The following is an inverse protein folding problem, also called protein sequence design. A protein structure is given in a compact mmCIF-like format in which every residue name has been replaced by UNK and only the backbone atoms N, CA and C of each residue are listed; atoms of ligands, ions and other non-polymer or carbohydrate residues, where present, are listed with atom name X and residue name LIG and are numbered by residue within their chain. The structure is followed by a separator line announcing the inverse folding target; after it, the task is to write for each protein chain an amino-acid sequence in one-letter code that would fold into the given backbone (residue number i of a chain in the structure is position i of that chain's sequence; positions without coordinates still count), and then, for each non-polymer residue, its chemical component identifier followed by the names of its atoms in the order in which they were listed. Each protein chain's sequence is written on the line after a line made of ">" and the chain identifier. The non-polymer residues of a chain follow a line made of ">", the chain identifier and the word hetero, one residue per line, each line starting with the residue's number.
data_IF_975827579054
#
_entry.id   IF_975827579054
#
_cell.length_a   1.000
_cell.length_b   1.000
_cell.length_c   1.000
_cell.angle_alpha   90.00
_cell.angle_beta   90.00
_cell.angle_gamma   90.00
#
_symmetry.space_group_name_H-M   'P 1'
#
loop_
_entity.id
_entity.type
_entity.pdbx_description
1 polymer ?
#
# COMPACT_ATOMS: atom_id res chain seq x y z
N UNK A 1 18.77 -14.37 15.94
CA UNK A 1 17.90 -13.51 15.72
C UNK A 1 17.30 -13.60 16.28
N UNK A 2 16.87 -12.44 17.22
CA UNK A 2 15.93 -11.56 18.25
C UNK A 2 14.42 -11.64 17.79
N UNK A 3 13.59 -12.03 17.66
CA UNK A 3 11.91 -11.56 18.00
C UNK A 3 11.94 -10.14 17.17
N UNK A 4 12.33 -9.42 18.34
CA UNK A 4 12.57 -7.85 18.41
C UNK A 4 12.93 -7.05 17.83
N UNK A 5 14.38 -8.02 16.92
CA UNK A 5 14.75 -7.50 15.83
C UNK A 5 13.67 -7.79 14.43
N UNK A 6 13.32 -8.58 14.32
CA UNK A 6 12.14 -8.89 13.07
C UNK A 6 10.80 -8.06 13.33
N UNK A 7 10.44 -7.65 14.60
CA UNK A 7 9.40 -6.58 14.54
C UNK A 7 9.85 -5.05 14.23
N UNK A 8 10.87 -4.92 14.42
CA UNK A 8 11.14 -3.44 14.59
C UNK A 8 11.66 -3.43 12.81
N UNK A 9 11.99 -4.56 12.05
CA UNK A 9 11.94 -4.52 10.09
C UNK A 9 10.71 -4.37 10.01
N UNK A 10 9.70 -5.14 10.52
CA UNK A 10 8.55 -5.06 9.55
C UNK A 10 7.44 -3.97 10.20
N UNK A 11 7.72 -3.32 11.25
CA UNK A 11 7.51 -1.68 11.55
C UNK A 11 7.86 -0.40 10.87
N UNK A 12 9.35 -0.74 10.50
CA UNK A 12 9.41 0.54 9.74
C UNK A 12 9.49 0.13 8.09
N UNK A 13 9.04 -0.98 7.66
CA UNK A 13 8.38 -1.61 6.41
C UNK A 13 6.99 -0.56 6.37
N UNK A 14 6.48 -0.81 7.34
CA UNK A 14 4.48 -1.21 7.46
C UNK A 14 4.74 0.91 7.54
N UNK A 15 5.78 1.39 8.09
CA UNK A 15 5.70 2.94 8.64
C UNK A 15 5.82 3.80 7.01
N UNK A 16 6.92 3.12 6.41
CA UNK A 16 7.58 3.69 5.49
C UNK A 16 5.92 3.53 3.67
N UNK A 17 6.07 2.23 3.99
CA UNK A 17 5.30 1.92 2.78
C UNK A 17 3.52 1.46 2.94
N UNK A 18 3.01 1.67 4.25
CA UNK A 18 1.63 1.79 4.70
C UNK A 18 0.80 2.91 3.83
N UNK A 19 1.01 3.82 3.84
CA UNK A 19 0.29 4.77 2.65
C UNK A 19 0.42 4.66 0.87
N UNK A 20 1.49 3.85 1.08
CA UNK A 20 1.16 3.42 -0.67
C UNK A 20 0.68 1.71 -0.55
N UNK A 21 0.85 1.43 0.38
CA UNK A 21 -0.26 -0.20 0.00
C UNK A 21 -1.61 0.46 0.18
N UNK A 22 -1.80 0.78 1.21
CA UNK A 22 -3.20 1.92 1.29
C UNK A 22 -4.04 2.75 0.28
N UNK A 23 -2.64 3.09 -0.85
CA UNK A 23 -3.21 3.95 -1.98
C UNK A 23 -3.55 3.38 -2.75
N UNK A 24 -2.41 1.98 -3.16
CA UNK A 24 -2.60 1.08 -3.93
C UNK A 24 -3.70 -0.18 -4.05
N UNK A 25 -4.37 -0.25 -2.90
CA UNK A 25 -5.31 -1.04 -2.16
C UNK A 25 -7.00 -0.13 -2.60
N UNK A 26 -6.41 1.02 -2.21
CA UNK A 26 -8.01 2.13 -2.61
C UNK A 26 -7.76 2.12 -4.31
N UNK A 27 -6.92 2.98 -4.99
CA UNK A 27 -6.82 2.19 -6.44
C UNK A 27 -7.28 1.41 -7.01
N UNK A 28 -6.76 0.08 -6.49
CA UNK A 28 -7.31 -1.05 -6.68
C UNK A 28 -8.85 -1.60 -6.80
N UNK A 29 -9.56 -1.25 -6.02
CA UNK A 29 -11.02 -1.31 -5.48
C UNK A 29 -12.17 -0.24 -5.62
N UNK A 30 -11.57 0.88 -6.07
CA UNK A 30 -11.94 2.04 -6.69
C UNK A 30 -11.31 2.63 -7.76
N UNK A 31 -11.08 1.85 -8.81
CA UNK A 31 -10.57 2.68 -10.40
C UNK A 31 -11.08 3.31 -10.41
N UNK A 32 -10.42 4.81 -10.60
CA UNK A 32 -10.70 5.43 -11.33
C UNK A 32 -11.83 5.22 -12.80
N UNK A 33 -12.85 5.81 -12.98
CA UNK A 33 -13.45 5.58 -13.94
C UNK A 33 -13.63 6.65 -15.06
N UNK A 34 -12.34 6.77 -15.39
CA UNK A 34 -11.84 7.66 -16.33
C UNK A 34 -10.91 7.21 -17.08
N UNK A 35 -11.43 6.26 -18.03
CA UNK A 35 -11.09 5.97 -19.35
C UNK A 35 -12.88 5.35 -19.72
N UNK A 36 -13.71 5.92 -19.47
CA UNK A 36 -14.56 6.02 -21.05
C UNK A 36 -13.95 6.83 -21.92
N UNK A 37 -13.47 5.95 -22.87
CA UNK A 37 -13.25 6.40 -24.54
C UNK A 37 -14.79 6.67 -24.83
N UNK A 38 -15.07 7.89 -24.49
CA UNK A 38 -16.34 8.51 -25.32
C UNK A 38 -15.92 9.14 -26.88
N UNK A 39 -16.26 8.78 -27.44
CA UNK A 39 -15.76 9.26 -28.74
C UNK A 39 -15.66 10.55 -29.19
#
# INVERSE_FOLDING_TARGET
>A
MSAGSIVMMVLFLVIIWGGLIASSVHLMKHPDTTADSDE
#
